data_IF_172771769844
#
_entry.id   IF_172771769844
#
_cell.length_a   1.000
_cell.length_b   1.000
_cell.length_c   1.000
_cell.angle_alpha   90.00
_cell.angle_beta   90.00
_cell.angle_gamma   90.00
#
_symmetry.space_group_name_H-M   'P 1'
#
loop_
_entity.id
_entity.type
_entity.pdbx_description
1 polymer ?
#
# COMPACT_ATOMS: atom_id res chain seq x y z
N UNK A 1 2.63 46.88 -6.80
CA UNK A 1 1.92 46.45 -8.62
C UNK A 1 1.28 44.92 -8.24
N UNK A 2 0.14 44.36 -7.97
CA UNK A 2 -0.13 43.35 -7.51
C UNK A 2 -0.69 42.16 -8.68
N UNK A 3 -0.17 41.82 -9.14
CA UNK A 3 -1.24 40.56 -9.87
C UNK A 3 -0.09 39.15 -10.44
N UNK A 4 -0.26 38.28 -9.81
CA UNK A 4 0.31 36.69 -10.02
C UNK A 4 -0.75 35.35 -8.63
N UNK A 5 -1.54 35.76 -9.29
CA UNK A 5 -2.67 34.69 -8.43
C UNK A 5 -3.63 34.36 -9.59
N UNK A 6 -3.97 33.49 -9.94
CA UNK A 6 -5.10 32.39 -10.88
C UNK A 6 -4.88 31.99 -11.98
N UNK A 7 -3.83 30.86 -12.23
CA UNK A 7 -4.75 30.36 -13.50
C UNK A 7 -4.35 28.95 -13.51
N UNK A 8 -4.75 28.12 -12.54
CA UNK A 8 -4.69 26.33 -12.99
C UNK A 8 -5.89 25.71 -12.34
N UNK A 9 -7.23 26.30 -12.78
CA UNK A 9 -8.67 25.99 -12.42
C UNK A 9 -9.12 25.16 -14.33
N UNK A 10 -8.41 24.59 -14.37
CA UNK A 10 -9.50 24.07 -15.44
C UNK A 10 -9.18 23.00 -16.20
N UNK A 11 -9.63 21.79 -15.31
CA UNK A 11 -9.87 20.43 -16.74
C UNK A 11 -10.76 19.86 -15.40
N UNK A 12 -12.20 19.94 -16.16
CA UNK A 12 -12.86 19.45 -16.36
C UNK A 12 -13.87 19.39 -17.00
N UNK A 13 -13.80 17.99 -17.59
CA UNK A 13 -14.93 17.65 -18.65
C UNK A 13 -15.02 16.27 -18.38
N UNK A 14 -16.00 15.44 -17.82
CA UNK A 14 -17.34 15.33 -17.97
C UNK A 14 -17.03 14.25 -18.99
N UNK A 15 -17.08 12.91 -19.13
CA UNK A 15 -18.10 11.84 -19.85
C UNK A 15 -18.25 11.19 -19.52
N UNK A 16 -19.61 10.35 -19.16
CA UNK A 16 -20.57 10.32 -19.31
C UNK A 16 -22.03 9.06 -18.43
N UNK A 17 -22.50 9.32 -18.27
CA UNK A 17 -24.23 8.51 -17.86
C UNK A 17 -24.21 7.50 -18.78
N UNK A 18 -24.06 6.07 -19.11
CA UNK A 18 -25.05 5.19 -19.38
C UNK A 18 -25.70 4.39 -18.46
N UNK A 19 -26.94 4.23 -18.50
CA UNK A 19 -28.10 3.74 -17.68
C UNK A 19 -28.44 2.04 -18.31
N UNK A 20 -28.75 1.75 -17.51
CA UNK A 20 -29.33 0.12 -17.10
C UNK A 20 -29.76 -0.24 -18.35
N UNK A 21 -29.75 -1.28 -18.96
CA UNK A 21 -30.64 -2.54 -19.49
C UNK A 21 -30.25 -4.15 -18.93
N UNK A 22 -30.95 -4.58 -18.75
CA UNK A 22 -30.86 -5.93 -18.27
C UNK A 22 -31.12 -6.56 -19.12
N UNK A 23 -30.86 -7.82 -19.66
CA UNK A 23 -31.13 -9.19 -19.96
C UNK A 23 -30.32 -10.44 -19.79
N UNK A 24 -31.15 -11.54 -19.16
CA UNK A 24 -30.84 -12.84 -19.25
C UNK A 24 -30.27 -13.36 -20.28
N UNK A 25 -28.82 -14.32 -20.28
CA UNK A 25 -29.35 -16.25 -20.94
C UNK A 25 -28.00 -16.74 -20.77
N UNK A 26 -27.88 -17.56 -20.06
CA UNK A 26 -27.63 -19.27 -20.01
C UNK A 26 -25.98 -19.19 -20.83
N UNK A 27 -24.77 -19.73 -20.08
CA UNK A 27 -24.21 -20.92 -20.14
C UNK A 27 -23.01 -21.12 -21.37
N UNK A 28 -21.60 -21.24 -20.56
CA UNK A 28 -20.88 -22.19 -21.03
C UNK A 28 -19.72 -22.23 -19.73
N UNK A 29 -19.30 -23.38 -19.03
CA UNK A 29 -18.67 -24.02 -18.16
C UNK A 29 -17.28 -23.83 -18.41
N UNK A 30 -16.31 -23.14 -17.16
CA UNK A 30 -14.90 -23.25 -17.05
C UNK A 30 -14.77 -23.09 -15.83
N UNK A 31 -13.93 -24.27 -15.16
CA UNK A 31 -13.76 -24.29 -13.74
C UNK A 31 -12.86 -22.95 -13.16
N UNK A 32 -13.06 -23.04 -11.94
CA UNK A 32 -11.85 -22.24 -11.24
C UNK A 32 -11.78 -20.61 -10.76
N UNK A 33 -13.16 -20.61 -9.58
CA UNK A 33 -13.17 -19.52 -8.82
C UNK A 33 -11.97 -18.00 -8.81
N UNK A 34 -12.59 -17.31 -9.55
CA UNK A 34 -12.28 -15.68 -9.28
C UNK A 34 -13.63 -14.97 -8.65
N UNK A 35 -13.23 -14.69 -7.43
CA UNK A 35 -14.12 -13.98 -6.91
C UNK A 35 -13.93 -12.90 -7.35
N UNK A 36 -14.19 -12.04 -8.05
CA UNK A 36 -14.04 -10.67 -8.48
C UNK A 36 -15.46 -10.04 -7.53
N UNK A 37 -15.11 -9.57 -6.16
CA UNK A 37 -15.86 -9.10 -5.47
C UNK A 37 -14.99 -7.38 -5.72
N UNK A 38 -16.34 -6.63 -6.48
CA UNK A 38 -15.69 -5.08 -6.79
C UNK A 38 -16.08 -4.64 -5.04
N UNK A 39 -14.95 -4.47 -4.37
CA UNK A 39 -15.31 -3.91 -3.56
C UNK A 39 -14.22 -3.26 -2.16
N UNK A 40 -13.20 -2.01 -2.64
CA UNK A 40 -12.43 -1.58 -2.44
C UNK A 40 -10.80 -2.32 -2.73
N UNK A 41 -10.05 -2.08 -3.76
CA UNK A 41 -9.01 -2.41 -4.60
C UNK A 41 -8.10 -1.82 -3.05
N UNK A 42 -7.88 -3.60 -2.99
CA UNK A 42 -6.50 -3.45 -1.61
C UNK A 42 -5.53 -2.95 -2.39
N UNK A 43 -4.77 -1.83 -1.56
CA UNK A 43 -3.72 -1.24 -2.38
C UNK A 43 -2.31 -1.83 -2.80
N UNK A 44 -2.65 -3.72 -1.79
CA UNK A 44 -1.52 -4.77 -1.90
C UNK A 44 -1.67 -5.38 -3.15
N UNK A 45 -2.94 -5.57 -3.38
CA UNK A 45 -2.82 -6.59 -4.20
C UNK A 45 -2.14 -6.00 -5.81
N UNK A 46 -2.16 -5.23 -6.11
CA UNK A 46 -1.67 -4.62 -7.10
C UNK A 46 0.20 -4.66 -7.25
N UNK A 47 0.48 -4.33 -5.90
CA UNK A 47 1.90 -5.02 -5.34
C UNK A 47 2.17 -6.40 -5.28
N UNK A 48 1.62 -6.89 -4.46
CA UNK A 48 1.22 -8.35 -4.69
C UNK A 48 1.36 -9.14 -6.42
N UNK A 49 0.87 -8.59 -7.13
CA UNK A 49 0.46 -9.31 -8.64
C UNK A 49 1.98 -8.49 -9.10
N UNK A 50 2.15 -7.46 -8.74
CA UNK A 50 3.61 -7.15 -9.36
C UNK A 50 4.98 -7.78 -9.02
N UNK A 51 5.04 -8.27 -8.24
CA UNK A 51 6.05 -9.00 -7.42
C UNK A 51 5.97 -10.14 -7.31
N UNK A 52 4.58 -11.12 -7.71
CA UNK A 52 4.32 -12.21 -7.61
C UNK A 52 4.00 -13.03 -5.93
N UNK A 53 3.95 -12.04 -4.87
CA UNK A 53 3.83 -12.06 -3.49
C UNK A 53 2.62 -12.96 -3.44
N UNK A 54 2.82 -14.06 -2.52
CA UNK A 54 1.47 -14.51 -1.93
C UNK A 54 0.89 -14.11 -0.36
N UNK A 55 0.05 -13.66 -0.46
CA UNK A 55 -0.47 -12.59 0.72
C UNK A 55 -0.79 -13.08 1.71
N UNK A 56 -0.76 -14.73 1.93
CA UNK A 56 -0.95 -15.35 3.07
C UNK A 56 -0.25 -16.98 3.23
N UNK A 57 0.43 -16.87 2.63
CA UNK A 57 1.88 -17.67 2.66
C UNK A 57 2.36 -17.05 3.77
N UNK A 58 2.85 -17.90 4.74
CA UNK A 58 3.72 -17.06 6.39
C UNK A 58 5.49 -17.25 5.50
N UNK A 59 6.14 -16.55 6.22
CA UNK A 59 7.69 -16.10 6.08
C UNK A 59 7.60 -15.24 5.32
N UNK A 60 9.02 -14.39 4.79
CA UNK A 60 9.38 -13.57 4.12
C UNK A 60 9.36 -13.92 2.67
N UNK A 61 9.19 -12.81 2.09
CA UNK A 61 8.95 -13.06 0.53
C UNK A 61 9.94 -11.57 0.11
N UNK A 62 10.89 -11.86 -1.02
CA UNK A 62 11.33 -10.67 -1.72
C UNK A 62 10.24 -10.03 -2.75
N UNK A 63 10.08 -8.13 -2.65
CA UNK A 63 9.23 -7.23 -3.38
C UNK A 63 10.18 -6.68 -4.62
N UNK A 64 10.42 -5.65 -3.95
CA UNK A 64 11.56 -4.62 -4.57
C UNK A 64 12.68 -4.62 -4.39
N UNK A 65 13.84 -4.38 -5.40
CA UNK A 65 15.14 -4.20 -5.23
C UNK A 65 15.52 -2.29 -5.43
N UNK A 66 14.40 -1.43 -5.29
CA UNK A 66 14.90 -0.69 -5.07
C UNK A 66 14.22 0.03 -3.71
N UNK A 67 15.55 0.78 -3.47
CA UNK A 67 15.82 1.48 -1.95
C UNK A 67 15.52 3.16 -1.78
N UNK A 68 15.14 3.19 -0.95
CA UNK A 68 15.17 4.97 -0.56
C UNK A 68 16.32 5.25 0.38
N UNK A 69 16.66 6.16 0.59
CA UNK A 69 17.99 6.63 1.22
C UNK A 69 17.39 6.45 2.61
N UNK A 70 18.70 6.44 3.59
CA UNK A 70 18.08 6.41 5.14
C UNK A 70 17.85 7.44 5.62
N UNK A 71 17.80 8.70 5.03
CA UNK A 71 17.32 10.01 5.89
C UNK A 71 15.73 10.17 5.67
N UNK A 72 15.42 9.08 4.31
CA UNK A 72 14.32 9.12 3.81
C UNK A 72 13.12 8.42 4.82
N UNK A 73 13.70 7.25 5.22
CA UNK A 73 13.23 6.21 6.07
C UNK A 73 13.29 6.83 7.90
N UNK A 74 14.49 7.56 8.00
CA UNK A 74 14.10 8.16 9.72
C UNK A 74 13.24 9.17 9.25
N UNK A 75 12.98 10.14 8.12
CA UNK A 75 12.25 10.93 8.65
C UNK A 75 10.56 10.09 8.43
N UNK A 76 10.41 9.13 7.87
CA UNK A 76 9.12 8.44 7.71
C UNK A 76 8.95 7.81 8.81
N UNK A 77 10.31 7.37 9.84
CA UNK A 77 9.67 7.40 11.44
C UNK A 77 9.25 8.32 12.34
N UNK A 78 10.03 9.36 12.03
CA UNK A 78 10.13 10.18 13.02
C UNK A 78 8.46 11.71 13.08
N UNK A 79 8.89 11.72 11.72
CA UNK A 79 7.32 12.87 11.34
C UNK A 79 6.63 12.52 10.69
N UNK A 80 6.87 11.70 9.63
CA UNK A 80 5.10 11.09 9.43
C UNK A 80 4.35 10.00 9.76
N UNK A 81 5.16 9.13 10.98
CA UNK A 81 4.51 8.49 11.88
C UNK A 81 4.60 9.41 12.79
N UNK A 82 5.05 10.66 13.14
CA UNK A 82 5.27 11.22 14.58
C UNK A 82 5.74 10.65 15.75
N UNK A 83 6.85 9.55 15.31
CA UNK A 83 7.43 8.74 16.02
C UNK A 83 6.76 7.65 16.68
N UNK A 84 5.52 7.26 16.18
CA UNK A 84 4.64 6.66 16.69
C UNK A 84 4.95 4.76 16.52
N UNK A 85 5.18 3.49 17.42
CA UNK A 85 5.27 2.64 16.94
C UNK A 85 3.73 1.51 17.35
N UNK A 86 2.79 2.29 17.61
CA UNK A 86 1.57 1.45 17.86
C UNK A 86 0.13 2.93 17.37
N UNK A 87 -0.87 1.92 16.36
CA UNK A 87 -1.97 2.86 15.70
C UNK A 87 -3.07 2.46 16.02
N UNK A 88 -3.79 3.18 16.57
CA UNK A 88 -5.26 2.57 16.72
C UNK A 88 -6.63 3.22 15.36
N UNK A 89 -6.95 2.64 14.84
CA UNK A 89 -7.86 3.36 13.76
C UNK A 89 -7.39 4.08 12.46
N UNK A 90 -5.98 4.43 12.66
CA UNK A 90 -5.48 5.07 11.68
C UNK A 90 -5.65 4.36 10.10
N UNK A 91 -6.27 5.40 8.85
CA UNK A 91 -6.57 5.44 7.35
C UNK A 91 -5.03 5.04 6.88
N UNK A 92 -3.79 5.44 7.23
CA UNK A 92 -2.74 5.34 6.26
C UNK A 92 -2.76 3.59 5.76
N UNK A 93 -2.43 4.05 4.44
CA UNK A 93 -2.08 2.50 3.57
C UNK A 93 -0.53 2.39 3.11
N UNK A 94 -0.45 0.97 2.69
CA UNK A 94 0.47 0.91 1.78
C UNK A 94 0.72 1.84 0.93
N UNK A 95 -0.08 1.96 0.01
CA UNK A 95 0.36 2.81 -1.09
C UNK A 95 0.31 4.32 -0.39
N UNK A 96 -0.13 4.95 0.73
CA UNK A 96 0.48 6.15 1.24
C UNK A 96 1.60 6.20 1.95
N UNK A 97 2.06 4.76 2.34
CA UNK A 97 3.92 5.09 2.47
C UNK A 97 4.23 4.92 1.22
N UNK A 98 3.88 3.92 0.30
CA UNK A 98 4.62 4.24 -0.93
C UNK A 98 5.34 5.28 -1.57
N UNK A 99 4.03 6.12 -2.03
CA UNK A 99 4.00 7.46 -1.77
C UNK A 99 4.92 8.54 -1.01
N UNK A 100 4.99 7.91 -0.01
CA UNK A 100 5.60 9.37 1.00
C UNK A 100 6.90 8.89 0.78
N UNK A 101 7.43 7.32 0.94
CA UNK A 101 8.62 6.78 0.35
C UNK A 101 9.42 6.99 -0.69
N UNK A 102 8.72 7.02 -1.82
CA UNK A 102 9.23 7.16 -3.09
C UNK A 102 9.84 5.53 -3.52
N UNK A 103 9.44 4.37 -2.99
CA UNK A 103 9.60 3.08 -3.82
C UNK A 103 8.74 2.19 -2.86
N UNK A 104 8.46 0.90 -3.52
CA UNK A 104 7.85 0.40 -3.21
C UNK A 104 9.03 -0.91 -1.84
N UNK A 105 8.04 -1.89 -1.10
CA UNK A 105 8.83 -2.00 0.24
C UNK A 105 9.62 -3.37 -0.44
N UNK A 106 10.84 -3.54 0.41
CA UNK A 106 12.14 -4.76 -0.08
C UNK A 106 11.44 -5.76 0.23
N UNK A 107 10.95 -6.41 1.00
CA UNK A 107 10.06 -7.45 1.48
C UNK A 107 9.01 -7.08 1.85
N UNK A 108 7.84 -8.37 1.78
CA UNK A 108 6.86 -8.42 2.54
C UNK A 108 7.04 -9.63 3.63
N UNK A 109 6.42 -10.15 4.36
CA UNK A 109 6.04 -11.00 4.98
C UNK A 109 4.44 -11.25 5.70
N UNK A 110 3.69 -12.36 5.44
CA UNK A 110 2.63 -12.16 6.51
C UNK A 110 2.83 -13.24 7.81
N UNK A 111 2.69 -13.06 9.17
CA UNK A 111 2.47 -13.95 10.21
C UNK A 111 1.40 -13.38 11.19
N UNK A 112 0.90 -14.26 11.98
CA UNK A 112 -0.01 -13.58 13.47
C UNK A 112 -1.10 -13.19 12.30
N UNK A 113 -1.67 -13.62 11.25
CA UNK A 113 -2.39 -12.71 10.64
C UNK A 113 -2.26 -11.48 10.33
N UNK A 114 -0.94 -11.05 10.47
CA UNK A 114 -0.43 -9.41 10.25
C UNK A 114 0.14 -9.47 8.84
N UNK A 115 -0.06 -8.86 8.05
CA UNK A 115 0.52 -7.96 6.67
C UNK A 115 1.78 -7.46 7.30
N UNK A 116 3.33 -7.44 6.70
CA UNK A 116 3.95 -6.35 6.87
C UNK A 116 5.22 -6.46 5.90
N UNK A 117 5.17 -4.54 6.09
CA UNK A 117 6.49 -4.25 4.73
C UNK A 117 7.50 -3.78 5.22
N UNK A 118 8.71 -4.29 4.60
CA UNK A 118 9.87 -4.05 5.30
C UNK A 118 10.40 -3.40 4.34
N UNK A 119 11.16 -1.97 4.28
CA UNK A 119 11.90 -1.19 3.70
C UNK A 119 13.75 -1.00 4.47
N UNK A 120 14.00 -1.54 3.30
CA UNK A 120 15.82 -1.31 4.05
C UNK A 120 16.30 0.02 3.03
N UNK A 121 16.95 0.59 3.62
CA UNK A 121 17.62 1.90 3.33
C UNK A 121 18.87 1.22 2.20
N UNK A 122 19.48 2.14 1.30
CA UNK A 122 20.16 1.96 0.20
C UNK A 122 21.58 1.98 1.06
N UNK A 123 22.70 0.89 0.39
CA UNK A 123 23.86 0.99 1.33
C UNK A 123 23.98 0.58 2.41
N UNK A 124 22.91 -0.24 3.61
CA UNK A 124 22.43 -0.81 4.55
C UNK A 124 21.41 -1.67 4.93
N UNK A 125 21.71 -2.99 4.23
CA UNK A 125 21.14 -4.08 4.52
C UNK A 125 20.30 -4.54 5.94
N UNK A 126 21.48 -3.83 7.22
CA UNK A 126 20.63 -4.40 8.64
C UNK A 126 20.00 -3.16 9.11
N UNK A 127 19.71 -2.38 8.51
CA UNK A 127 19.36 -1.28 8.56
C UNK A 127 17.33 -1.08 7.48
N UNK A 128 16.17 -1.55 8.69
CA UNK A 128 15.36 -1.57 8.03
C UNK A 128 13.97 -0.96 8.79
N UNK A 129 12.95 -0.11 8.40
CA UNK A 129 12.06 0.26 8.56
C UNK A 129 10.52 -0.96 8.21
N UNK A 130 10.29 -1.36 9.17
CA UNK A 130 8.95 -2.34 9.54
C UNK A 130 7.56 -1.51 9.08
N UNK A 131 6.61 -1.62 8.47
CA UNK A 131 5.26 -1.20 8.89
C UNK A 131 4.24 -2.50 8.89
N UNK A 132 3.19 -2.70 9.48
CA UNK A 132 2.05 -3.44 9.95
C UNK A 132 1.06 -3.32 9.64
N UNK A 133 0.18 -4.11 9.14
CA UNK A 133 -0.84 -3.70 8.63
C UNK A 133 -1.95 -4.98 9.34
N UNK A 134 -3.10 -4.91 10.34
CA UNK A 134 -3.84 -5.93 10.57
C UNK A 134 -5.30 -5.89 10.38
N UNK A 135 -5.84 -6.76 9.79
CA UNK A 135 -7.45 -6.92 9.73
C UNK A 135 -8.23 -6.21 10.57
N UNK A 136 -8.76 -5.73 10.42
CA UNK A 136 -9.93 -4.39 11.36
C UNK A 136 -11.21 -4.91 11.33
N UNK A 137 -11.49 -5.99 10.44
CA UNK A 137 -13.04 -6.80 9.79
C UNK A 137 -13.32 -5.57 8.87
N UNK A 138 -12.65 -4.32 8.83
CA UNK A 138 -13.26 -3.48 7.90
C UNK A 138 -12.33 -3.07 6.68
N UNK A 139 -11.19 -3.83 6.37
CA UNK A 139 -9.76 -3.68 5.92
C UNK A 139 -8.56 -3.52 6.30
N UNK A 140 -7.80 -3.92 5.96
CA UNK A 140 -6.36 -3.74 6.78
C UNK A 140 -5.37 -2.26 6.71
N UNK A 141 -5.54 -2.27 8.34
CA UNK A 141 -5.20 -0.77 8.70
C UNK A 141 -4.02 -0.65 9.50
N UNK A 142 -3.28 0.18 9.04
CA UNK A 142 -2.20 0.52 10.22
C UNK A 142 -2.26 -0.12 11.55
N UNK A 143 -1.25 -0.85 12.18
CA UNK A 143 -1.83 -1.59 13.46
C UNK A 143 -0.06 -1.02 14.25
N UNK A 144 0.83 -1.04 13.83
CA UNK A 144 2.06 -1.32 14.07
C UNK A 144 3.25 -0.55 12.87
N UNK A 145 4.78 0.14 13.89
CA UNK A 145 5.95 0.03 13.48
C UNK A 145 6.90 -0.02 14.08
N UNK A 146 8.02 -0.74 13.37
CA UNK A 146 9.53 -1.09 13.96
C UNK A 146 10.34 -0.72 12.65
N UNK A 147 11.80 -0.35 13.88
CA UNK A 147 13.21 0.05 13.39
C UNK A 147 13.57 -0.63 13.92
N UNK A 148 15.05 -0.90 13.13
CA UNK A 148 16.39 -1.96 13.23
C UNK A 148 16.89 -1.07 12.40
N UNK A 149 18.08 -0.35 13.40
CA UNK A 149 18.89 0.98 12.93
C UNK A 149 19.12 1.84 11.77
N UNK A 150 17.96 2.22 12.64
CA UNK A 150 16.92 3.74 11.09
C UNK A 150 17.42 4.89 12.30
N UNK A 151 18.32 6.06 12.17
CA UNK A 151 19.16 6.56 12.63
C UNK A 151 19.70 7.74 11.95
#
# INVERSE_FOLDING_TARGET
MKKLIALFLVLVTLFCLTACSSEKKDTSATNGTTTTSAGSADPVADAAAKYGINLTAEGEQKMSDERAAMSVLVETKDVFLGGSTMFFGSDKTYADFVAHIGCDASYYSFSGGQRNFTWCPEGNDSAKLMITFADSGKGWTLSASGSVNIK
#
